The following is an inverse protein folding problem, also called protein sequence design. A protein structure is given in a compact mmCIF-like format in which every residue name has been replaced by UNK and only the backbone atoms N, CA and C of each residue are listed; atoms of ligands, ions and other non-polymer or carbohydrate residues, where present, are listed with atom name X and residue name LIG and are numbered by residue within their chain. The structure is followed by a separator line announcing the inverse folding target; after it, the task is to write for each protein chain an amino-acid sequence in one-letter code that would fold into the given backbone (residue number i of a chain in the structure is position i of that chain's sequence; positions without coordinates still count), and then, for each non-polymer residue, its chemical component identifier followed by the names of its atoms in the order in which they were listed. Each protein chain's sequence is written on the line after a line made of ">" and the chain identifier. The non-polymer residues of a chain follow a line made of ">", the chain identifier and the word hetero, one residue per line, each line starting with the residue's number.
data_IF_204666280605
#
_entry.id   IF_204666280605
#
_cell.length_a   1.000
_cell.length_b   1.000
_cell.length_c   1.000
_cell.angle_alpha   90.00
_cell.angle_beta   90.00
_cell.angle_gamma   90.00
#
_symmetry.space_group_name_H-M   'P 1'
#
loop_
_entity.id
_entity.type
_entity.pdbx_description
1 polymer ?
#
# COMPACT_ATOMS: atom_id res chain seq x y z
N UNK A 1 -3.83 -14.81 -20.05
CA UNK A 1 -4.26 -13.33 -19.46
C UNK A 1 -4.18 -12.19 -20.52
N UNK A 2 -5.13 -11.32 -20.55
CA UNK A 2 -5.21 -10.45 -21.60
C UNK A 2 -5.30 -9.18 -21.38
N UNK A 3 -3.97 -8.68 -20.78
CA UNK A 3 -3.99 -7.02 -20.79
C UNK A 3 -4.12 -5.55 -21.86
N UNK A 4 -5.43 -5.59 -21.69
CA UNK A 4 -5.82 -4.74 -23.00
C UNK A 4 -5.22 -3.37 -22.81
N UNK A 5 -5.68 -2.56 -23.66
CA UNK A 5 -5.17 -1.43 -24.14
C UNK A 5 -6.20 -0.10 -23.06
N UNK A 6 -6.95 -0.54 -22.64
CA UNK A 6 -7.59 0.27 -21.46
C UNK A 6 -6.93 -0.38 -20.15
N UNK A 7 -6.24 -1.10 -19.60
CA UNK A 7 -5.50 -1.04 -18.64
C UNK A 7 -3.95 -0.54 -18.54
N UNK A 8 -3.70 -0.06 -19.56
CA UNK A 8 -2.40 0.67 -19.52
C UNK A 8 -2.70 1.89 -19.98
N UNK A 9 -3.76 2.46 -20.48
CA UNK A 9 -4.49 3.87 -20.01
C UNK A 9 -4.81 3.52 -18.76
N UNK A 10 -5.68 2.88 -17.82
CA UNK A 10 -5.75 3.54 -16.51
C UNK A 10 -4.55 3.53 -15.62
N UNK A 11 -3.30 3.22 -16.10
CA UNK A 11 -2.25 2.83 -15.23
C UNK A 11 -1.58 3.98 -15.48
N UNK A 12 -1.62 4.71 -16.30
CA UNK A 12 -0.85 6.08 -17.14
C UNK A 12 -1.53 7.43 -16.13
N UNK A 13 -3.82 6.98 -16.62
CA UNK A 13 -4.10 8.64 -15.64
C UNK A 13 -4.21 8.11 -14.39
N UNK A 14 -3.73 6.80 -13.56
CA UNK A 14 -4.04 6.76 -12.01
C UNK A 14 -2.75 7.24 -11.46
N UNK A 15 -1.65 6.94 -12.16
CA UNK A 15 -0.25 7.04 -12.03
C UNK A 15 -0.75 8.97 -11.90
N UNK A 16 -0.63 9.75 -12.88
CA UNK A 16 -1.15 11.29 -13.06
C UNK A 16 -2.16 11.76 -12.10
N UNK A 17 -3.23 10.50 -11.99
CA UNK A 17 -4.06 11.70 -10.32
C UNK A 17 -3.52 11.14 -9.52
N UNK A 18 -2.82 10.08 -9.02
CA UNK A 18 -2.23 9.99 -7.60
C UNK A 18 -0.53 10.79 -7.51
N UNK A 19 0.01 11.38 -8.37
CA UNK A 19 1.05 12.44 -8.30
C UNK A 19 0.21 13.61 -8.20
N UNK A 20 -0.80 14.60 -8.99
CA UNK A 20 -1.67 15.66 -8.94
C UNK A 20 -2.41 15.27 -7.62
N UNK A 21 -2.65 14.50 -7.14
CA UNK A 21 -3.32 14.48 -5.69
C UNK A 21 -2.11 14.89 -4.44
N UNK A 22 -1.00 14.24 -4.35
CA UNK A 22 -0.06 14.70 -3.53
C UNK A 22 0.32 16.46 -4.05
N UNK A 23 0.47 16.87 -5.22
CA UNK A 23 0.71 18.16 -5.46
C UNK A 23 -0.47 18.62 -4.93
N UNK A 24 -1.65 18.48 -5.35
CA UNK A 24 -2.55 19.43 -4.52
C UNK A 24 -2.82 19.50 -3.29
N UNK A 25 -2.04 18.52 -2.38
CA UNK A 25 -2.14 18.38 -0.49
C UNK A 25 -0.75 19.17 -0.33
N UNK A 26 0.22 19.20 -1.03
CA UNK A 26 0.75 20.03 -0.86
C UNK A 26 1.31 21.29 -0.32
N UNK A 27 0.10 22.27 -0.65
CA UNK A 27 0.13 23.42 -0.33
C UNK A 27 -1.01 23.73 0.30
N UNK A 28 -1.89 22.85 0.61
CA UNK A 28 -2.96 22.81 1.51
C UNK A 28 -2.18 22.64 3.08
N UNK A 29 -1.02 21.85 2.89
CA UNK A 29 -0.30 21.52 3.88
C UNK A 29 0.45 22.64 4.41
N UNK A 30 1.41 23.30 3.53
CA UNK A 30 1.91 24.52 3.99
C UNK A 30 0.92 25.51 4.17
N UNK A 31 0.31 25.54 3.90
CA UNK A 31 -0.88 26.89 4.37
C UNK A 31 -1.60 26.17 5.82
N UNK A 32 -1.51 25.49 6.46
CA UNK A 32 -2.15 24.88 7.52
C UNK A 32 -1.36 24.66 9.02
N UNK A 33 0.21 24.04 8.45
CA UNK A 33 0.91 23.70 9.30
C UNK A 33 1.96 24.45 9.50
N UNK A 34 1.99 24.59 11.06
CA UNK A 34 3.32 25.50 11.67
C UNK A 34 4.72 25.01 11.02
N UNK A 35 5.63 25.78 10.98
CA UNK A 35 7.06 25.77 10.77
C UNK A 35 7.64 23.74 11.11
N UNK A 36 7.11 24.19 12.60
CA UNK A 36 7.72 22.68 13.10
C UNK A 36 6.65 21.68 12.78
N UNK A 37 5.56 21.93 12.15
CA UNK A 37 4.55 20.49 12.34
C UNK A 37 5.08 20.25 10.81
N UNK A 38 5.00 21.66 9.88
CA UNK A 38 5.68 20.90 8.72
C UNK A 38 7.33 20.22 8.65
N UNK A 39 8.29 20.43 9.41
CA UNK A 39 9.53 19.72 9.81
C UNK A 39 9.32 18.48 9.87
N UNK A 40 8.58 18.13 11.21
CA UNK A 40 7.65 16.80 11.33
C UNK A 40 7.47 16.23 10.12
N UNK A 41 6.36 16.45 9.92
CA UNK A 41 5.55 15.94 8.05
C UNK A 41 6.57 15.41 7.41
N UNK A 42 7.66 16.26 7.15
CA UNK A 42 8.56 16.05 6.28
C UNK A 42 9.51 14.82 6.70
N UNK A 43 9.95 14.79 7.89
CA UNK A 43 10.51 13.99 8.71
C UNK A 43 9.75 12.44 8.40
N UNK A 44 8.28 12.85 9.09
CA UNK A 44 6.95 11.62 8.29
C UNK A 44 6.89 10.64 7.12
N UNK A 45 7.08 11.96 6.30
CA UNK A 45 6.92 11.14 4.69
C UNK A 45 8.58 10.46 4.12
N UNK A 46 9.72 11.17 4.98
CA UNK A 46 10.88 10.62 4.26
C UNK A 46 10.93 9.25 5.06
N UNK A 47 10.71 9.00 6.51
CA UNK A 47 10.39 7.59 6.75
C UNK A 47 9.50 6.57 5.93
N UNK A 48 8.64 7.47 5.48
CA UNK A 48 7.24 6.28 4.75
C UNK A 48 7.99 5.99 3.19
N UNK A 49 9.09 6.84 2.93
CA UNK A 49 9.69 6.72 1.75
C UNK A 49 11.21 5.83 1.91
N UNK A 50 11.84 5.74 3.36
CA UNK A 50 12.46 5.11 2.96
C UNK A 50 11.67 2.95 3.72
N UNK A 51 10.76 3.09 4.66
CA UNK A 51 9.73 1.46 4.52
C UNK A 51 9.40 1.02 3.32
N UNK A 52 9.07 2.11 2.10
CA UNK A 52 8.77 2.21 0.66
C UNK A 52 9.99 1.16 -0.29
N UNK A 53 10.86 1.58 0.38
CA UNK A 53 12.23 1.34 -0.63
C UNK A 53 12.25 -0.89 -0.26
N UNK A 54 12.12 -1.00 1.07
CA UNK A 54 12.08 -2.49 1.52
C UNK A 54 11.05 -3.15 0.71
N UNK A 55 10.04 -2.61 0.44
CA UNK A 55 8.72 -3.47 -0.60
C UNK A 55 9.26 -3.63 -2.09
N UNK A 56 10.63 -2.25 -2.56
CA UNK A 56 10.65 -2.27 -3.82
C UNK A 56 11.65 -3.36 -4.29
N UNK A 57 10.73 -4.34 -5.61
CA UNK A 57 11.49 -5.36 -6.19
C UNK A 57 10.27 -6.58 -5.50
N UNK A 58 10.02 -6.88 -4.41
CA UNK A 58 9.34 -7.81 -4.07
C UNK A 58 7.87 -7.77 -4.56
N UNK A 59 7.53 -6.72 -4.65
CA UNK A 59 6.29 -6.90 -5.39
C UNK A 59 5.83 -6.91 -6.78
N UNK A 60 6.98 -6.81 -7.57
CA UNK A 60 7.42 -7.23 -8.96
C UNK A 60 7.71 -8.80 -9.32
N UNK A 61 8.24 -8.97 -8.25
CA UNK A 61 8.64 -10.91 -8.37
C UNK A 61 7.32 -11.71 -8.25
N UNK A 62 6.84 -11.33 -7.19
CA UNK A 62 5.25 -11.97 -6.53
C UNK A 62 4.30 -11.53 -7.75
N UNK A 63 4.38 -10.22 -8.55
CA UNK A 63 3.09 -10.20 -9.07
C UNK A 63 3.67 -11.68 -10.40
N UNK A 64 4.65 -11.35 -11.10
CA UNK A 64 4.92 -12.26 -12.07
C UNK A 64 4.67 -13.84 -11.40
N UNK A 65 4.93 -13.84 -10.31
CA UNK A 65 5.06 -15.55 -10.01
C UNK A 65 3.30 -15.87 -10.05
N UNK A 66 2.86 -14.60 -9.33
CA UNK A 66 1.14 -14.88 -9.13
C UNK A 66 0.32 -15.10 -10.77
N UNK A 67 1.53 -14.35 -11.46
CA UNK A 67 1.09 -14.31 -13.18
C UNK A 67 0.84 -15.75 -13.83
N UNK A 68 2.12 -16.40 -13.12
CA UNK A 68 2.55 -17.74 -14.33
C UNK A 68 1.65 -18.92 -13.51
N UNK A 69 1.67 -18.71 -11.87
CA UNK A 69 0.52 -19.70 -11.18
C UNK A 69 -1.11 -19.58 -12.06
N UNK A 70 -1.33 -18.08 -12.16
CA UNK A 70 -2.86 -17.91 -12.76
C UNK A 70 -3.21 -18.32 -14.12
N UNK A 71 -2.10 -18.47 -14.40
CA UNK A 71 -2.17 -18.84 -16.68
C UNK A 71 -1.91 -20.49 -16.13
N UNK A 72 -1.85 -21.18 -15.26
CA UNK A 72 -1.86 -22.58 -15.16
C UNK A 72 -0.71 -22.97 -14.82
N UNK A 73 0.54 -22.71 -14.51
CA UNK A 73 1.98 -23.21 -14.44
C UNK A 73 1.79 -24.30 -12.99
N UNK A 74 1.80 -25.48 -12.86
CA UNK A 74 2.01 -26.14 -12.14
C UNK A 74 2.92 -26.06 -10.70
N UNK A 75 4.04 -25.01 -11.20
CA UNK A 75 4.51 -25.15 -9.95
C UNK A 75 5.66 -23.39 -10.63
N UNK A 76 6.28 -22.67 -9.55
CA UNK A 76 6.98 -21.93 -9.16
C UNK A 76 8.38 -22.61 -9.27
N UNK A 77 9.17 -22.58 -10.32
CA UNK A 77 10.59 -22.64 -10.41
C UNK A 77 11.42 -21.59 -10.37
N UNK A 78 12.64 -22.06 -9.63
CA UNK A 78 13.83 -20.84 -9.16
C UNK A 78 14.45 -20.02 -10.65
N UNK A 79 14.30 -20.75 -11.92
CA UNK A 79 14.72 -20.52 -13.14
C UNK A 79 13.95 -21.49 -13.91
N UNK A 80 13.64 -20.25 -15.71
CA UNK A 80 13.09 -21.16 -16.49
C UNK A 80 11.46 -20.70 -16.46
N UNK A 81 10.68 -21.85 -17.50
CA UNK A 81 9.49 -21.71 -17.46
C UNK A 81 8.77 -22.90 -17.67
N UNK A 82 8.10 -23.81 -17.17
CA UNK A 82 7.35 -24.93 -17.69
C UNK A 82 5.69 -23.97 -18.47
N UNK A 83 5.81 -24.31 -19.64
CA UNK A 83 4.65 -24.17 -20.21
C UNK A 83 3.48 -25.00 -20.35
N UNK A 84 2.44 -24.27 -19.96
CA UNK A 84 1.59 -25.76 -19.71
C UNK A 84 1.08 -26.46 -20.89
N UNK A 85 1.69 -27.96 -20.61
CA UNK A 85 1.37 -29.02 -21.84
C UNK A 85 0.08 -29.40 -22.03
N UNK A 86 -0.71 -28.28 -21.95
CA UNK A 86 -1.83 -28.65 -22.38
C UNK A 86 -2.60 -27.47 -22.52
N UNK A 87 -3.95 -27.55 -23.35
CA UNK A 87 -4.89 -26.06 -23.97
C UNK A 87 -5.64 -26.04 -22.35
N UNK A 88 -5.83 -27.07 -21.84
CA UNK A 88 -6.80 -27.05 -20.97
C UNK A 88 -6.19 -27.02 -19.04
N UNK A 89 -5.15 -26.24 -18.99
CA UNK A 89 -4.25 -25.91 -17.40
C UNK A 89 -5.16 -24.97 -16.52
N UNK A 90 -5.99 -26.41 -15.55
CA UNK A 90 -6.95 -25.26 -14.54
C UNK A 90 -6.53 -25.10 -13.79
N UNK A 91 -6.16 -23.43 -13.01
CA UNK A 91 -5.63 -23.36 -11.69
C UNK A 91 -5.94 -24.16 -10.35
N UNK A 92 -4.39 -24.40 -10.06
CA UNK A 92 -4.51 -25.53 -9.12
C UNK A 92 -4.92 -24.56 -7.60
N UNK A 93 -5.82 -24.84 -7.57
CA UNK A 93 -6.42 -24.16 -6.34
C UNK A 93 -5.84 -24.01 -5.08
N UNK A 94 -5.69 -25.50 -4.43
CA UNK A 94 -4.75 -26.11 -3.44
C UNK A 94 -3.11 -25.03 -3.51
N UNK A 95 -2.30 -25.39 -4.57
CA UNK A 95 -0.98 -24.79 -4.61
C UNK A 95 -1.28 -23.19 -5.00
N UNK A 96 -2.13 -23.21 -5.17
CA UNK A 96 -2.11 -21.28 -5.35
C UNK A 96 -2.40 -20.83 -3.79
N UNK A 97 -3.46 -21.44 -3.18
CA UNK A 97 -3.81 -21.21 -1.83
C UNK A 97 -2.50 -20.77 -0.41
N UNK A 98 -1.81 -21.98 -0.90
CA UNK A 98 -0.30 -21.94 -0.39
C UNK A 98 0.75 -20.82 -1.00
N UNK A 99 0.74 -20.35 -2.09
CA UNK A 99 1.40 -19.42 -2.21
C UNK A 99 1.51 -17.87 -2.11
N UNK A 100 -0.51 -17.74 -1.93
CA UNK A 100 -1.11 -16.65 -0.95
C UNK A 100 -0.58 -16.93 0.47
N UNK A 101 -0.65 -17.48 1.09
CA UNK A 101 -0.39 -17.66 2.20
C UNK A 101 1.17 -17.62 2.55
N UNK A 102 2.21 -17.83 2.05
CA UNK A 102 3.39 -17.24 1.79
C UNK A 102 3.62 -16.36 1.50
N UNK A 103 3.00 -15.51 0.46
CA UNK A 103 3.31 -14.45 -0.05
C UNK A 103 2.70 -12.97 1.62
N UNK A 104 1.40 -13.26 2.02
CA UNK A 104 0.90 -12.77 2.86
C UNK A 104 1.77 -12.82 4.22
N UNK A 105 3.04 -14.15 4.83
CA UNK A 105 3.64 -13.82 5.61
C UNK A 105 4.47 -13.38 5.15
N UNK A 106 5.70 -13.23 3.93
CA UNK A 106 6.48 -11.97 3.50
C UNK A 106 6.03 -10.78 4.11
N UNK A 107 5.03 -10.39 3.04
CA UNK A 107 4.54 -8.39 3.43
C UNK A 107 4.17 -8.79 5.40
N UNK A 108 3.75 -9.63 6.06
CA UNK A 108 3.39 -9.20 7.40
C UNK A 108 4.53 -9.39 8.25
N UNK A 109 5.96 -10.19 7.65
CA UNK A 109 7.05 -10.40 8.28
C UNK A 109 7.68 -9.00 8.02
N UNK A 110 7.66 -8.49 6.51
CA UNK A 110 8.41 -6.86 6.58
C UNK A 110 7.63 -6.18 7.45
N UNK A 111 6.60 -5.73 7.33
CA UNK A 111 5.37 -4.65 8.37
C UNK A 111 6.34 -5.06 9.94
N UNK A 112 6.15 -6.40 10.54
CA UNK A 112 7.02 -6.28 11.24
C UNK A 112 8.01 -5.44 11.65
N UNK A 113 9.23 -6.12 11.11
CA UNK A 113 10.60 -5.54 10.80
C UNK A 113 10.56 -4.00 11.35
N UNK A 114 10.03 -3.42 10.02
CA UNK A 114 9.33 -1.69 9.78
C UNK A 114 8.84 -1.42 11.61
N UNK A 115 7.56 -1.89 11.50
CA UNK A 115 7.50 -2.00 12.97
C UNK A 115 8.43 -1.70 14.43
N UNK A 116 9.16 -2.78 14.43
CA UNK A 116 10.51 -2.69 15.18
C UNK A 116 11.57 -1.46 15.08
N UNK A 117 11.81 -1.81 14.14
CA UNK A 117 12.60 -0.44 13.62
C UNK A 117 12.06 1.26 14.08
N UNK A 118 10.61 1.03 13.50
CA UNK A 118 10.13 2.67 13.82
C UNK A 118 9.98 3.32 15.09
N UNK A 119 9.35 2.07 15.61
CA UNK A 119 9.00 2.18 17.45
C UNK A 119 10.32 2.50 17.95
N UNK A 120 11.86 1.59 17.92
CA UNK A 120 12.75 2.20 18.91
C UNK A 120 13.29 3.69 18.12
N UNK A 121 13.94 3.28 16.69
CA UNK A 121 14.76 4.39 15.80
C UNK A 121 13.81 5.42 15.20
N UNK A 122 12.68 5.06 15.17
CA UNK A 122 11.85 6.80 14.66
C UNK A 122 11.33 7.11 16.12
N UNK A 123 10.92 6.71 16.92
CA UNK A 123 10.53 7.01 17.95
C UNK A 123 11.68 8.44 19.00
N UNK A 124 12.72 7.12 19.37
CA UNK A 124 14.14 8.19 19.34
C UNK A 124 14.38 9.13 18.71
N UNK A 125 14.38 9.34 17.39
CA UNK A 125 14.36 10.61 16.63
C UNK A 125 13.66 11.84 16.65
N UNK A 126 12.15 11.35 16.68
CA UNK A 126 11.20 12.35 17.14
C UNK A 126 11.49 12.81 18.31
N UNK A 127 11.82 11.93 19.55
CA UNK A 127 12.18 12.72 20.46
C UNK A 127 13.10 13.94 20.60
N UNK A 128 14.30 13.28 19.88
CA UNK A 128 15.72 14.05 19.40
C UNK A 128 15.07 15.21 18.68
N UNK A 129 14.36 15.55 17.83
CA UNK A 129 13.74 16.52 16.84
C UNK A 129 13.17 17.83 17.28
N UNK A 130 12.49 17.02 18.39
CA UNK A 130 11.40 18.01 19.36
C UNK A 130 12.12 18.73 20.00
N UNK A 131 12.58 19.87 19.94
CA UNK A 131 13.37 21.16 20.91
C UNK A 131 12.17 21.38 21.72
N UNK A 132 10.86 20.69 22.19
CA UNK A 132 10.04 21.58 23.14
C UNK A 132 9.14 22.35 22.32
N UNK A 133 8.87 22.72 21.03
CA UNK A 133 8.55 23.65 20.32
C UNK A 133 6.84 22.96 20.07
N UNK A 134 6.98 21.80 19.66
CA UNK A 134 5.23 20.96 20.32
C UNK A 134 4.86 20.45 21.41
N UNK A 135 4.10 20.31 21.44
CA UNK A 135 3.32 19.57 23.21
C UNK A 135 3.61 17.75 22.53
N UNK A 136 4.11 17.88 23.81
CA UNK A 136 5.01 15.78 23.38
C UNK A 136 3.49 15.04 22.83
N UNK A 137 2.78 15.23 23.48
CA UNK A 137 1.02 13.73 23.49
C UNK A 137 1.23 14.27 22.15
N UNK A 138 0.97 15.71 21.54
CA UNK A 138 0.23 15.79 19.83
C UNK A 138 1.03 15.39 18.87
N UNK A 139 2.46 15.59 18.78
CA UNK A 139 3.80 14.75 18.53
C UNK A 139 3.74 13.53 18.31
N UNK A 140 3.26 12.33 19.76
CA UNK A 140 3.24 11.03 19.39
C UNK A 140 1.81 10.38 19.21
N UNK A 141 0.60 11.22 19.36
CA UNK A 141 -0.54 11.01 18.85
C UNK A 141 -0.17 10.63 17.02
N UNK A 142 0.48 11.79 16.67
CA UNK A 142 0.50 12.20 15.12
C UNK A 142 1.26 11.12 15.05
N UNK A 143 2.10 10.72 15.12
CA UNK A 143 3.52 9.99 15.05
C UNK A 143 3.12 8.28 14.79
N UNK A 144 1.87 7.92 16.46
CA UNK A 144 1.78 6.65 16.54
C UNK A 144 0.45 6.29 15.56
N UNK A 145 -0.25 7.44 14.76
CA UNK A 145 -1.01 6.75 13.42
C UNK A 145 -0.79 6.79 12.76
N UNK A 146 0.64 8.05 12.35
CA UNK A 146 1.13 7.58 11.08
C UNK A 146 1.96 6.36 10.69
N UNK A 147 2.73 5.85 11.98
CA UNK A 147 3.76 4.50 11.59
C UNK A 147 2.72 3.47 11.92
N UNK A 148 1.83 3.35 12.54
CA UNK A 148 0.86 2.32 11.97
C UNK A 148 -0.19 2.29 10.55
N UNK A 149 0.19 3.41 10.04
CA UNK A 149 -0.30 3.58 8.67
C UNK A 149 0.68 2.75 8.13
N UNK A 150 2.15 3.28 7.88
CA UNK A 150 3.35 3.14 7.30
C UNK A 150 3.03 1.34 7.09
N UNK A 151 2.91 0.84 8.69
CA UNK A 151 3.22 -0.65 8.80
C UNK A 151 2.04 -1.42 8.08
N UNK A 152 0.51 -0.83 8.39
CA UNK A 152 -0.49 -1.51 7.49
C UNK A 152 -0.07 -1.44 6.27
N UNK A 153 -0.12 -0.37 5.63
CA UNK A 153 0.41 -0.11 4.48
C UNK A 153 1.26 -1.38 3.49
N UNK A 154 2.47 -1.69 4.11
CA UNK A 154 2.87 -2.31 4.02
C UNK A 154 2.20 -4.06 4.24
N UNK A 155 2.74 -4.11 5.35
CA UNK A 155 1.62 -5.83 5.41
C UNK A 155 0.65 -5.82 4.93
N UNK A 156 0.13 -5.09 4.42
CA UNK A 156 -1.31 -5.30 3.27
C UNK A 156 -0.98 -5.35 1.69
N UNK A 157 0.26 -4.73 1.61
CA UNK A 157 0.94 -4.40 0.25
C UNK A 157 1.06 -5.91 -0.50
N UNK A 158 0.70 -7.00 -0.09
CA UNK A 158 0.65 -8.03 -1.01
C UNK A 158 -0.88 -8.30 -1.76
N UNK A 159 -1.52 -7.52 -1.33
CA UNK A 159 -2.65 -7.48 -1.96
C UNK A 159 -2.28 -6.55 -3.92
N UNK A 160 -1.82 -5.35 -3.44
CA UNK A 160 -1.03 -4.94 -4.94
C UNK A 160 -0.33 -6.04 -5.31
N UNK A 161 0.24 -6.94 -5.28
CA UNK A 161 1.12 -7.74 -6.05
C UNK A 161 0.19 -8.92 -6.53
N UNK A 162 -0.66 -9.66 -5.78
CA UNK A 162 -1.76 -10.03 -6.40
C UNK A 162 -2.60 -10.11 -7.39
N UNK A 163 -3.26 -9.10 -7.50
CA UNK A 163 -4.32 -7.99 -7.88
C UNK A 163 -3.79 -7.31 -9.70
N UNK A 164 -2.25 -7.51 -9.24
CA UNK A 164 -1.61 -7.15 -10.72
C UNK A 164 -1.06 -8.40 -10.82
N UNK A 165 -1.16 -9.61 -9.99
CA UNK A 165 -0.78 -10.62 -10.94
C UNK A 165 -2.53 -11.88 -11.09
N UNK A 166 -2.75 -11.67 -10.95
CA UNK A 166 -4.19 -11.75 -11.54
C UNK A 166 -4.36 -10.61 -12.84
N UNK A 167 -4.09 -10.24 -13.38
CA UNK A 167 -4.42 -9.27 -14.41
C UNK A 167 -5.47 -8.18 -14.15
N UNK A 168 -5.79 -8.45 -12.83
CA UNK A 168 -6.65 -6.97 -12.29
C UNK A 168 -6.13 -5.94 -12.48
N UNK A 169 -5.37 -5.48 -12.98
CA UNK A 169 -4.33 -4.03 -13.23
C UNK A 169 -5.11 -3.04 -13.14
N UNK A 170 -6.38 -2.83 -14.07
CA UNK A 170 -7.14 -1.51 -13.70
C UNK A 170 -8.12 -1.43 -12.57
N UNK A 171 -8.75 -2.62 -11.58
CA UNK A 171 -8.99 -2.13 -10.76
C UNK A 171 -7.91 -1.69 -9.40
N UNK A 172 -7.35 -2.30 -9.67
CA UNK A 172 -5.93 -1.92 -8.72
C UNK A 172 -5.83 -0.36 -9.11
N UNK A 173 -5.48 -0.06 -9.99
CA UNK A 173 -5.05 1.54 -10.83
C UNK A 173 -6.17 2.41 -9.69
N UNK A 174 -7.75 2.12 -10.14
CA UNK A 174 -9.22 2.69 -9.57
C UNK A 174 -8.99 2.40 -8.06
N UNK A 175 -8.76 1.41 -7.00
CA UNK A 175 -8.44 1.59 -5.55
C UNK A 175 -7.59 2.59 -5.51
N UNK A 176 -6.45 2.40 -6.45
CA UNK A 176 -4.70 3.54 -5.76
C UNK A 176 -5.59 4.79 -5.90
N UNK A 177 -6.45 5.50 -6.97
CA UNK A 177 -6.74 6.58 -6.83
C UNK A 177 -7.59 7.04 -5.46
N UNK A 178 -8.71 6.38 -5.49
CA UNK A 178 -9.56 6.38 -4.53
C UNK A 178 -9.09 6.20 -3.31
N UNK A 179 -8.02 5.82 -2.88
CA UNK A 179 -6.98 5.82 -1.57
C UNK A 179 -6.69 7.01 -1.36
N UNK A 180 -6.03 7.78 -2.64
CA UNK A 180 -5.52 8.82 -2.43
C UNK A 180 -6.13 10.09 -2.40
N UNK A 181 -7.22 9.94 -2.90
CA UNK A 181 -8.67 10.87 -3.06
C UNK A 181 -9.39 10.78 -1.78
N UNK A 182 -9.27 9.92 -1.08
CA UNK A 182 -9.72 9.41 0.14
C UNK A 182 -9.03 10.34 1.20
N UNK A 183 -7.05 10.25 0.89
CA UNK A 183 -6.63 10.89 1.62
C UNK A 183 -6.52 12.57 1.36
N UNK A 184 -6.88 12.74 0.69
CA UNK A 184 -6.69 14.28 0.31
C UNK A 184 -7.90 14.84 0.56
N UNK A 185 -9.14 14.31 0.70
CA UNK A 185 -10.23 14.80 1.00
C UNK A 185 -10.31 14.79 2.76
N UNK A 186 -9.69 13.96 3.31
CA UNK A 186 -9.99 14.08 5.01
C UNK A 186 -9.14 14.69 5.43
N UNK A 187 -8.09 15.03 4.60
CA UNK A 187 -6.99 15.73 5.04
C UNK A 187 -7.08 16.98 4.86
N UNK A 188 -7.78 17.66 3.72
CA UNK A 188 -8.36 18.95 3.73
C UNK A 188 -9.27 19.40 4.75
N UNK A 189 -10.40 18.18 5.24
CA UNK A 189 -11.26 18.58 6.23
C UNK A 189 -10.34 18.40 7.92
N UNK A 190 -9.98 17.88 8.08
CA UNK A 190 -9.19 17.44 9.43
C UNK A 190 -8.67 19.02 9.12
N UNK A 191 -7.77 19.74 8.26
CA UNK A 191 -6.95 20.40 8.13
C UNK A 191 -7.61 21.73 8.75
N UNK A 192 -8.79 22.04 7.64
CA UNK A 192 -9.74 23.07 7.96
C UNK A 192 -10.32 23.12 9.66
N UNK A 193 -10.93 21.81 10.41
CA UNK A 193 -11.31 21.79 11.83
C UNK A 193 -9.91 22.55 12.38
N UNK A 194 -8.15 22.63 12.14
CA UNK A 194 -7.10 22.91 12.99
C UNK A 194 -6.64 21.29 13.57
N UNK A 195 -7.02 20.22 12.91
CA UNK A 195 -6.07 19.07 13.91
C UNK A 195 -4.91 19.48 13.83
N UNK A 196 -4.42 20.08 12.72
CA UNK A 196 -3.03 20.29 11.85
C UNK A 196 -2.52 18.99 11.89
N UNK A 197 -0.90 18.24 12.44
CA UNK A 197 -0.32 17.51 11.90
C UNK A 197 -1.13 16.03 12.52
N UNK A 198 -1.66 15.82 13.59
CA UNK A 198 -2.46 15.10 13.54
C UNK A 198 -3.82 14.75 12.64
N UNK A 199 -4.14 15.68 12.05
CA UNK A 199 -5.21 15.65 11.10
C UNK A 199 -4.64 14.27 10.13
N UNK A 200 -3.53 15.03 9.29
CA UNK A 200 -2.48 14.40 8.08
C UNK A 200 -1.87 12.91 8.28
N UNK A 201 -1.90 12.66 9.82
CA UNK A 201 -1.68 11.48 10.34
C UNK A 201 -3.15 10.47 10.13
N UNK A 202 -3.97 11.15 10.73
CA UNK A 202 -5.32 10.56 10.71
C UNK A 202 -5.85 10.16 9.28
N UNK A 203 -5.80 10.90 8.19
CA UNK A 203 -6.22 11.13 7.37
C UNK A 203 -5.55 9.89 6.37
N UNK A 204 -3.98 10.11 6.61
CA UNK A 204 -3.67 8.87 5.80
C UNK A 204 -3.64 7.66 6.38
N UNK A 205 -4.11 7.29 7.84
CA UNK A 205 -4.07 6.26 8.34
C UNK A 205 -6.04 5.34 8.04
N UNK A 206 -6.94 6.33 7.96
CA UNK A 206 -7.99 5.69 7.11
C UNK A 206 -7.58 5.74 5.79
N UNK A 207 -7.21 6.14 5.42
CA UNK A 207 -6.64 5.99 3.60
C UNK A 207 -6.41 4.67 3.23
N UNK A 208 -5.53 4.24 4.40
CA UNK A 208 -5.12 2.78 4.09
C UNK A 208 -5.69 1.63 4.86
N UNK A 209 -6.37 2.48 5.24
CA UNK A 209 -7.86 1.10 5.94
C UNK A 209 -8.92 1.02 4.43
N UNK A 210 -9.28 2.47 4.26
CA UNK A 210 -10.03 2.29 2.82
C UNK A 210 -9.88 1.20 1.69
N UNK A 211 -8.15 1.58 1.33
CA UNK A 211 -7.19 0.72 0.48
C UNK A 211 -7.31 -0.89 0.93
N UNK A 212 -7.49 -1.50 1.93
CA UNK A 212 -7.65 -2.24 2.53
C UNK A 212 -8.47 -3.10 1.92
N UNK A 213 -9.66 -2.66 2.56
CA UNK A 213 -11.33 -2.88 2.31
C UNK A 213 -11.31 -3.44 0.69
N UNK A 214 -11.09 -2.27 0.02
CA UNK A 214 -11.77 -2.24 -1.07
C UNK A 214 -10.91 -3.52 -1.97
N UNK A 215 -9.67 -3.68 -1.67
CA UNK A 215 -8.50 -4.32 -2.25
C UNK A 215 -9.02 -6.09 -2.12
N UNK A 216 -9.26 -6.32 -0.60
CA UNK A 216 -9.92 -7.24 -0.51
C UNK A 216 -11.05 -8.02 -1.20
N UNK A 217 -12.07 -6.59 -1.19
CA UNK A 217 -13.49 -6.83 -1.79
C UNK A 217 -13.08 -7.48 -3.24
N UNK A 218 -12.47 -6.74 -3.75
CA UNK A 218 -12.28 -6.67 -5.36
C UNK A 218 -11.46 -7.88 -5.74
N UNK A 219 -10.98 -8.29 -4.71
CA UNK A 219 -9.90 -9.39 -4.89
C UNK A 219 -11.30 -11.02 -4.59
N UNK A 220 -11.79 -10.95 -4.00
CA UNK A 220 -12.80 -11.98 -3.67
C UNK A 220 -13.59 -11.93 -4.61
N UNK A 221 -14.23 -10.80 -5.52
CA UNK A 221 -15.17 -10.26 -6.19
C UNK A 221 -14.79 -10.69 -8.06
N UNK A 222 -13.32 -10.62 -8.00
CA UNK A 222 -13.11 -10.92 -9.24
C UNK A 222 -13.66 -11.86 -10.24
N UNK A 223 -13.33 -13.43 -9.55
CA UNK A 223 -13.53 -14.02 -10.74
C UNK A 223 -14.24 -15.23 -9.92
N UNK A 224 -14.58 -16.36 -10.95
CA UNK A 224 -15.21 -17.40 -10.07
C UNK A 224 -14.47 -18.70 -8.92
N UNK A 225 -13.07 -18.26 -9.49
CA UNK A 225 -11.47 -19.27 -8.75
C UNK A 225 -11.21 -18.13 -7.81
N UNK A 226 -11.61 -16.94 -7.47
CA UNK A 226 -11.14 -16.04 -6.15
C UNK A 226 -12.34 -16.36 -5.30
N UNK A 227 -13.44 -16.68 -5.40
CA UNK A 227 -14.57 -16.69 -5.21
C UNK A 227 -14.51 -18.33 -4.06
N UNK A 228 -13.91 -18.95 -4.79
CA UNK A 228 -13.08 -20.73 -4.19
C UNK A 228 -12.26 -20.74 -3.17
N UNK A 229 -11.86 -19.59 -3.01
CA UNK A 229 -10.40 -19.33 -2.18
C UNK A 229 -10.96 -18.61 -1.08
N UNK A 230 -12.26 -18.37 -0.59
CA UNK A 230 -12.81 -18.14 0.36
C UNK A 230 -13.17 -18.89 1.77
N UNK A 231 -13.28 -20.09 1.21
CA UNK A 231 -13.79 -21.89 1.91
C UNK A 231 -12.26 -21.99 2.26
#
# INVERSE_FOLDING_TARGET
>A
MNIGRKDVAWSYLSLLMVQGINIILLPVIIRYLNTVELGLWYTFTSLYGLAMLIDFGFQTIISRNVSYLWSGANSVKSEGFELATSKNSTLNIPYFSKVLSTVKFIYTSMGIIIFILFSIFGTWYMFNINSGQIDIKTMLIAWIFYMFSIVLNISFSYWNSILKGIGAIKTYNQILVVTKLTQLIISVVLLFLGYGLIGVSVAYFISVIVNRLLQSFSYYNYSHETKKNKT
#
